data_IF_887515196029
#
_entry.id   IF_887515196029
#
_cell.length_a   1.000
_cell.length_b   1.000
_cell.length_c   1.000
_cell.angle_alpha   90.00
_cell.angle_beta   90.00
_cell.angle_gamma   90.00
#
_symmetry.space_group_name_H-M   'P 1'
#
loop_
_entity.id
_entity.type
_entity.pdbx_description
1 polymer ?
#
# COMPACT_ATOMS: atom_id res chain seq x y z
N UNK A 1 -19.32 19.51 27.64
CA UNK A 1 -17.92 18.97 27.02
C UNK A 1 -18.27 17.55 26.77
N UNK A 2 -17.57 16.67 25.99
CA UNK A 2 -18.46 15.29 25.87
C UNK A 2 -17.44 14.85 27.18
N UNK A 3 -18.25 13.58 27.79
CA UNK A 3 -17.73 13.00 29.18
C UNK A 3 -16.46 11.73 28.52
N UNK A 4 -16.18 11.42 27.12
CA UNK A 4 -16.01 10.44 26.62
C UNK A 4 -14.36 10.45 26.01
N UNK A 5 -13.84 12.06 26.50
CA UNK A 5 -12.76 12.35 25.57
C UNK A 5 -11.16 11.55 26.37
N UNK A 6 -10.98 10.77 25.95
CA UNK A 6 -9.49 10.05 25.72
C UNK A 6 -8.05 10.72 25.27
N UNK A 7 -6.96 10.72 25.99
CA UNK A 7 -6.12 11.79 25.81
C UNK A 7 -5.77 11.65 24.62
N UNK A 8 -5.03 12.72 23.94
CA UNK A 8 -5.05 12.90 22.78
C UNK A 8 -6.06 13.18 21.72
N UNK A 9 -7.77 13.37 22.08
CA UNK A 9 -8.87 13.45 21.46
C UNK A 9 -8.68 15.05 21.72
N UNK A 10 -9.71 15.81 20.75
CA UNK A 10 -10.04 16.88 20.55
C UNK A 10 -11.34 17.34 20.95
N UNK A 11 -11.61 18.13 21.72
CA UNK A 11 -13.26 18.32 21.78
C UNK A 11 -13.38 20.12 20.80
N UNK A 12 -14.36 20.08 20.25
CA UNK A 12 -14.97 21.50 19.51
C UNK A 12 -16.32 22.15 20.14
N UNK A 13 -16.96 23.09 20.33
CA UNK A 13 -18.04 23.38 20.03
C UNK A 13 -18.40 24.23 18.57
N UNK A 14 -20.01 23.18 18.38
CA UNK A 14 -20.24 23.29 16.95
C UNK A 14 -21.38 24.50 17.17
N UNK A 15 -21.44 25.10 18.42
CA UNK A 15 -22.67 26.40 18.18
C UNK A 15 -23.79 25.94 19.04
N UNK A 16 -24.17 24.64 19.16
CA UNK A 16 -25.57 24.12 19.73
C UNK A 16 -24.80 23.17 20.97
N UNK A 17 -23.35 22.38 20.79
CA UNK A 17 -23.34 21.39 21.66
C UNK A 17 -21.58 21.74 21.77
N UNK A 18 -21.09 20.60 22.78
CA UNK A 18 -19.53 20.05 22.36
C UNK A 18 -19.63 18.59 21.81
N UNK A 19 -18.43 18.67 20.80
CA UNK A 19 -17.95 17.54 19.78
C UNK A 19 -16.92 17.30 19.98
N UNK A 20 -17.01 15.76 20.21
CA UNK A 20 -15.34 14.83 20.27
C UNK A 20 -15.02 14.95 19.07
N UNK A 21 -13.83 15.01 18.86
CA UNK A 21 -12.92 14.61 17.56
C UNK A 21 -11.98 13.22 17.95
N UNK A 22 -12.19 12.53 17.72
CA UNK A 22 -11.00 11.13 18.00
C UNK A 22 -9.48 11.21 17.97
N UNK A 23 -9.10 10.85 18.32
CA UNK A 23 -7.25 11.25 17.92
C UNK A 23 -6.89 10.31 16.68
N UNK A 24 -6.34 10.79 15.71
CA UNK A 24 -5.81 9.55 14.71
C UNK A 24 -4.92 8.40 15.51
N UNK A 25 -4.89 7.34 15.13
CA UNK A 25 -4.52 5.93 15.80
C UNK A 25 -2.69 6.33 14.79
N UNK A 26 -1.94 6.45 15.87
CA UNK A 26 -0.17 6.75 16.18
C UNK A 26 0.21 5.74 14.87
N UNK A 27 0.58 5.56 13.71
CA UNK A 27 1.60 5.39 13.13
C UNK A 27 2.94 5.92 12.76
N UNK A 28 3.53 4.65 12.33
CA UNK A 28 5.40 5.43 12.06
C UNK A 28 5.32 6.49 10.89
N UNK A 29 6.06 7.06 11.45
CA UNK A 29 6.33 8.05 10.34
C UNK A 29 5.19 9.21 10.06
N UNK A 30 4.01 9.09 10.83
CA UNK A 30 2.68 9.90 11.10
C UNK A 30 2.98 11.04 11.89
N UNK A 31 3.15 12.20 11.78
CA UNK A 31 2.73 13.34 12.28
C UNK A 31 1.46 14.20 12.74
N UNK A 32 0.89 14.43 13.83
CA UNK A 32 -0.58 14.80 13.67
C UNK A 32 -0.29 16.28 14.06
N UNK A 33 -0.93 17.13 13.08
CA UNK A 33 -1.53 18.67 13.77
C UNK A 33 -3.33 18.75 13.71
N UNK A 34 -3.48 19.62 14.98
CA UNK A 34 -4.76 20.19 14.23
C UNK A 34 -4.92 21.50 13.36
N UNK A 35 -6.01 21.24 12.84
CA UNK A 35 -6.40 22.55 11.34
C UNK A 35 -7.80 22.68 11.89
N UNK A 36 -7.95 23.63 10.68
CA UNK A 36 -9.52 24.34 10.85
C UNK A 36 -9.98 23.86 9.46
N UNK A 37 -11.01 23.35 9.33
CA UNK A 37 -11.73 22.60 7.78
C UNK A 37 -12.80 24.41 7.66
N UNK A 38 -12.28 24.58 6.84
CA UNK A 38 -13.07 26.48 6.50
C UNK A 38 -14.16 25.66 5.74
N UNK A 39 -14.51 24.62 5.23
CA UNK A 39 -15.47 24.65 4.15
C UNK A 39 -16.50 23.56 4.94
N UNK A 40 -16.29 22.95 6.41
CA UNK A 40 -17.21 22.00 6.91
C UNK A 40 -17.39 22.64 8.15
N UNK A 41 -16.35 24.11 8.49
CA UNK A 41 -16.35 24.73 10.14
C UNK A 41 -15.81 23.81 10.86
N UNK A 42 -15.44 22.77 11.01
CA UNK A 42 -15.12 22.25 12.13
C UNK A 42 -13.42 21.89 12.32
N UNK A 43 -12.87 21.63 13.05
CA UNK A 43 -11.48 21.63 13.37
C UNK A 43 -11.18 20.11 13.00
N UNK A 44 -10.01 19.53 12.70
CA UNK A 44 -9.86 18.36 12.16
C UNK A 44 -8.48 17.70 12.27
N UNK A 45 -8.25 16.37 12.61
CA UNK A 45 -6.26 16.30 12.38
C UNK A 45 -5.81 16.22 11.32
N UNK A 46 -4.77 16.74 10.82
CA UNK A 46 -3.78 16.48 9.73
C UNK A 46 -2.95 15.74 9.65
N UNK A 47 -2.81 14.94 8.98
CA UNK A 47 -1.98 13.50 8.97
C UNK A 47 -0.52 14.40 8.30
N UNK A 48 0.38 14.28 8.23
CA UNK A 48 1.50 14.02 7.24
C UNK A 48 2.79 13.21 7.54
N UNK A 49 2.52 12.67 6.68
CA UNK A 49 3.04 11.42 6.40
C UNK A 49 4.42 11.96 5.60
N UNK A 50 5.99 11.11 6.01
CA UNK A 50 6.88 11.43 5.37
C UNK A 50 7.53 9.83 4.93
N UNK A 51 6.90 9.63 3.48
CA UNK A 51 6.87 8.27 2.99
C UNK A 51 7.55 8.48 1.82
N UNK A 52 8.70 7.48 1.67
CA UNK A 52 9.69 7.37 0.93
C UNK A 52 9.06 6.98 -0.76
N UNK A 53 9.18 7.53 -1.78
CA UNK A 53 9.16 8.07 -3.10
C UNK A 53 9.74 7.36 -3.70
N UNK A 54 9.65 6.93 -5.15
CA UNK A 54 10.49 7.21 -6.49
C UNK A 54 9.88 7.95 -7.82
N UNK A 55 10.41 8.33 -8.82
CA UNK A 55 9.91 8.58 -9.63
C UNK A 55 9.77 7.87 -10.68
N UNK A 56 8.36 7.35 -10.99
CA UNK A 56 8.42 6.14 -11.93
C UNK A 56 6.82 6.67 -13.02
N UNK A 57 6.79 7.13 -13.79
CA UNK A 57 5.45 8.13 -14.76
C UNK A 57 4.68 8.93 -13.70
N UNK A 58 5.44 9.63 -12.33
CA UNK A 58 5.00 9.97 -11.44
C UNK A 58 5.24 9.59 -10.51
N UNK A 59 5.21 10.30 -8.68
CA UNK A 59 5.44 9.91 -7.81
C UNK A 59 4.83 8.62 -7.58
N UNK A 60 5.96 8.15 -6.88
CA UNK A 60 5.04 6.39 -6.30
C UNK A 60 5.65 6.60 -4.96
N UNK A 61 4.58 6.64 -3.77
CA UNK A 61 5.36 6.28 -2.70
C UNK A 61 5.15 4.62 -2.45
N UNK A 62 5.83 4.35 -1.21
CA UNK A 62 6.51 2.86 -1.32
C UNK A 62 6.02 2.83 0.75
N UNK A 63 5.16 1.60 0.98
CA UNK A 63 4.88 1.64 1.90
C UNK A 63 6.23 1.29 3.02
N UNK A 64 6.49 1.43 4.17
CA UNK A 64 7.50 1.53 5.10
C UNK A 64 8.08 0.22 5.41
N UNK A 65 7.83 -0.69 5.85
CA UNK A 65 7.67 -2.12 5.81
C UNK A 65 7.38 -3.28 4.79
N UNK A 66 7.96 -4.35 4.90
CA UNK A 66 7.24 -5.45 4.02
C UNK A 66 5.81 -5.53 4.40
N UNK A 67 4.74 -5.47 3.64
CA UNK A 67 3.77 -5.56 3.81
C UNK A 67 3.19 -7.32 4.75
N UNK A 68 4.16 -8.12 3.49
CA UNK A 68 3.70 -9.92 4.06
C UNK A 68 5.47 -9.80 3.79
N UNK A 69 5.73 -10.69 4.86
CA UNK A 69 7.28 -11.87 4.29
C UNK A 69 6.82 -13.20 3.61
N UNK A 70 5.46 -13.49 3.14
CA UNK A 70 5.65 -14.48 1.90
C UNK A 70 4.19 -14.60 1.76
N UNK A 71 3.67 -14.55 0.72
CA UNK A 71 2.24 -15.18 0.70
C UNK A 71 1.73 -15.65 -1.06
N UNK A 72 1.21 -16.16 -1.52
CA UNK A 72 0.98 -16.66 -2.61
C UNK A 72 0.66 -15.79 -3.60
N UNK A 73 0.69 -15.56 -4.84
CA UNK A 73 0.45 -14.36 -5.75
C UNK A 73 -1.21 -15.07 -6.18
N UNK A 74 -1.41 -15.98 -6.19
CA UNK A 74 -2.82 -16.61 -6.74
C UNK A 74 -3.01 -17.57 -6.80
N UNK A 75 -4.25 -17.90 -7.33
CA UNK A 75 -4.81 -19.52 -7.97
C UNK A 75 -4.02 -20.03 -9.04
N UNK A 76 -3.44 -21.03 -9.09
CA UNK A 76 -3.14 -22.11 -10.27
C UNK A 76 -4.21 -22.50 -10.72
N UNK A 77 -3.70 -22.11 -12.75
CA UNK A 77 -4.93 -22.74 -13.28
C UNK A 77 -5.93 -21.40 -13.72
N UNK A 78 -5.73 -19.98 -12.96
CA UNK A 78 -6.75 -18.75 -12.96
C UNK A 78 -5.57 -17.76 -13.57
N UNK A 79 -6.38 -17.57 -14.89
CA UNK A 79 -5.67 -16.04 -15.33
C UNK A 79 -6.61 -14.72 -14.90
N UNK A 80 -5.86 -13.80 -14.30
CA UNK A 80 -6.40 -12.44 -13.91
C UNK A 80 -6.50 -11.42 -14.94
N UNK A 81 -5.39 -11.75 -15.98
CA UNK A 81 -5.21 -10.99 -17.33
C UNK A 81 -4.85 -9.66 -16.88
N UNK A 82 -4.02 -9.68 -15.33
CA UNK A 82 -3.41 -8.34 -15.21
C UNK A 82 -1.75 -8.31 -15.98
N UNK A 83 -2.06 -8.11 -16.86
CA UNK A 83 -0.38 -8.63 -17.37
C UNK A 83 0.03 -6.74 -17.81
N UNK A 84 0.09 -5.78 -17.21
CA UNK A 84 0.77 -4.86 -17.55
C UNK A 84 1.94 -4.04 -16.92
N UNK A 85 3.00 -4.40 -17.63
CA UNK A 85 4.53 -3.99 -16.74
C UNK A 85 4.48 -2.58 -15.83
N UNK A 86 3.78 -1.62 -16.53
CA UNK A 86 3.85 -0.32 -15.70
C UNK A 86 2.71 0.45 -14.50
N UNK A 87 1.73 -0.68 -14.93
CA UNK A 87 0.31 -0.22 -14.00
C UNK A 87 -0.24 -1.16 -12.92
N UNK A 88 0.54 -1.69 -11.56
CA UNK A 88 0.05 -1.98 -11.14
C UNK A 88 -0.77 -2.03 -10.82
N UNK A 89 -1.49 -0.43 -9.83
CA UNK A 89 -2.82 -0.31 -9.78
C UNK A 89 -3.98 -1.44 -10.17
N UNK A 90 -3.64 -0.84 -11.56
CA UNK A 90 -5.52 -1.83 -12.65
C UNK A 90 -4.84 -3.41 -12.28
N UNK A 91 -3.45 -4.33 -12.23
CA UNK A 91 -3.09 -5.21 -12.46
C UNK A 91 -3.90 -5.81 -10.72
N UNK A 92 -3.74 -4.84 -9.46
CA UNK A 92 -3.98 -5.27 -8.35
C UNK A 92 -5.59 -5.59 -8.61
N UNK A 93 -6.25 -4.60 -8.98
CA UNK A 93 -7.90 -4.84 -9.27
C UNK A 93 -8.22 -5.94 -10.00
N UNK A 94 -8.15 -6.33 -11.30
CA UNK A 94 -7.82 -7.25 -11.53
C UNK A 94 -7.63 -8.38 -11.23
N UNK A 95 -6.34 -8.59 -10.66
CA UNK A 95 -6.08 -9.50 -9.66
C UNK A 95 -7.06 -10.02 -8.53
N UNK A 96 -7.67 -8.98 -7.58
CA UNK A 96 -8.64 -8.80 -7.21
C UNK A 96 -10.14 -9.35 -7.42
N UNK A 97 -10.62 -8.92 -8.39
CA UNK A 97 -11.78 -9.16 -9.18
C UNK A 97 -11.55 -10.75 -9.54
N UNK A 98 -10.45 -11.32 -9.71
CA UNK A 98 -10.16 -12.89 -10.47
C UNK A 98 -10.13 -13.81 -9.63
N UNK A 99 -9.65 -13.58 -8.11
CA UNK A 99 -9.46 -14.28 -7.23
C UNK A 99 -10.43 -14.24 -6.01
N UNK A 100 -11.27 -13.16 -5.95
CA UNK A 100 -12.17 -12.71 -4.63
C UNK A 100 -11.88 -13.04 -3.50
N UNK A 101 -12.17 -13.43 -2.66
CA UNK A 101 -12.61 -13.11 -1.04
C UNK A 101 -11.35 -14.20 -0.80
N UNK A 102 -10.13 -13.77 -0.04
CA UNK A 102 -9.12 -14.35 -0.03
C UNK A 102 -7.44 -13.52 0.43
N UNK A 103 -6.45 -14.84 0.96
CA UNK A 103 -5.56 -13.57 1.42
C UNK A 103 -4.65 -14.43 0.36
N UNK A 104 -4.20 -13.33 -1.03
CA UNK A 104 -3.12 -13.21 -1.59
C UNK A 104 -2.27 -12.08 -1.66
N UNK A 105 -1.46 -11.75 -2.79
CA UNK A 105 -0.06 -10.53 -2.93
C UNK A 105 -0.60 -9.45 -3.12
N UNK A 106 -2.26 -9.31 -4.41
CA UNK A 106 -2.70 -8.55 -4.72
C UNK A 106 -3.62 -8.10 -3.28
N UNK A 107 -4.72 -8.84 -2.73
CA UNK A 107 -5.39 -8.27 -1.52
C UNK A 107 -4.73 -7.93 -0.24
N UNK A 108 -3.41 -8.22 -0.03
CA UNK A 108 -2.54 -7.86 1.14
C UNK A 108 -2.62 -6.30 0.78
N UNK A 109 -2.51 -5.98 -0.44
CA UNK A 109 -2.31 -3.97 -0.82
C UNK A 109 -3.76 -3.70 -0.95
N UNK A 110 -4.83 -4.32 -1.82
CA UNK A 110 -6.13 -3.69 -2.03
C UNK A 110 -6.84 -3.59 -0.43
N UNK A 111 -6.47 -4.53 0.15
CA UNK A 111 -7.40 -3.87 1.63
C UNK A 111 -6.38 -3.50 3.20
N UNK A 112 -5.17 -2.92 2.31
CA UNK A 112 -4.41 -1.52 3.48
C UNK A 112 -5.39 -0.54 3.38
N UNK A 113 -5.57 -0.42 4.29
CA UNK A 113 -5.56 0.91 5.07
C UNK A 113 -4.71 1.81 6.00
N UNK A 114 -4.08 2.15 5.81
CA UNK A 114 -2.54 3.26 6.43
C UNK A 114 -2.55 4.21 6.41
N UNK A 115 -1.83 5.22 6.64
CA UNK A 115 -1.30 6.58 6.68
C UNK A 115 -2.26 7.32 6.35
N UNK A 116 -3.88 7.13 6.18
CA UNK A 116 -4.93 8.03 5.89
C UNK A 116 -5.53 8.05 4.26
N UNK A 117 -4.55 6.37 4.01
CA UNK A 117 -4.88 5.91 2.42
C UNK A 117 -5.57 4.71 2.17
N UNK A 118 -6.53 4.49 1.09
CA UNK A 118 -6.87 3.40 1.04
C UNK A 118 -6.67 2.36 -0.22
N UNK A 119 -5.59 3.55 -1.30
CA UNK A 119 -5.56 3.48 -2.22
C UNK A 119 -4.36 2.49 -2.69
N UNK A 120 -3.65 1.52 -1.73
CA UNK A 120 -2.62 1.15 -1.82
C UNK A 120 -2.73 -0.07 -2.73
N UNK A 121 -1.67 -0.56 -3.75
CA UNK A 121 -1.84 -1.66 -4.81
C UNK A 121 -0.28 -2.68 -4.44
N UNK A 122 0.03 -3.45 -5.18
CA UNK A 122 1.20 -4.52 -5.35
C UNK A 122 1.39 -4.22 -7.00
N UNK A 123 2.52 -3.55 -6.82
CA UNK A 123 3.29 -2.74 -8.32
C UNK A 123 3.63 -3.75 -9.09
N UNK A 124 3.39 -3.14 -10.25
CA UNK A 124 3.69 -3.83 -11.55
C UNK A 124 5.45 -4.66 -11.47
N UNK A 125 5.69 -5.40 -12.33
CA UNK A 125 7.41 -6.03 -12.24
C UNK A 125 8.02 -4.15 -12.78
N UNK A 126 7.89 -3.47 -13.55
CA UNK A 126 8.26 -2.19 -14.29
C UNK A 126 8.78 -1.04 -12.86
N UNK A 127 7.38 -0.73 -12.41
CA UNK A 127 7.29 0.04 -10.73
C UNK A 127 8.32 -0.88 -9.67
N UNK A 128 8.46 -2.57 -9.25
CA UNK A 128 8.74 -3.01 -8.69
C UNK A 128 10.69 -2.56 -9.01
N UNK A 129 10.97 -3.17 -10.35
CA UNK A 129 12.48 -2.60 -10.92
C UNK A 129 12.64 -1.43 -10.46
N UNK A 130 11.78 -0.21 -10.05
CA UNK A 130 12.19 0.54 -10.05
C UNK A 130 12.57 0.82 -8.18
N UNK A 131 11.89 -0.06 -7.74
CA UNK A 131 12.36 0.30 -6.32
C UNK A 131 13.21 -0.39 -6.08
N UNK A 132 13.66 -1.53 -7.01
CA UNK A 132 15.00 -2.13 -6.66
C UNK A 132 16.33 -1.16 -7.08
N UNK A 133 15.95 -0.43 -8.20
CA UNK A 133 16.98 0.75 -8.52
C UNK A 133 17.64 1.17 -7.46
N UNK A 134 16.33 1.82 -6.83
CA UNK A 134 16.19 2.55 -5.67
C UNK A 134 16.29 2.43 -3.87
N UNK A 135 16.55 1.40 -3.98
CA UNK A 135 16.16 0.46 -3.03
C UNK A 135 16.93 1.30 -1.64
N UNK A 136 18.12 1.80 -1.77
CA UNK A 136 18.73 2.70 -0.86
C UNK A 136 18.24 3.93 -0.08
N UNK A 137 17.97 4.24 -1.26
CA UNK A 137 17.10 5.34 -0.86
C UNK A 137 15.45 5.38 -0.39
N UNK A 138 15.19 4.29 -0.44
CA UNK A 138 13.60 4.29 -0.08
C UNK A 138 13.79 3.22 0.80
N UNK A 139 14.84 2.80 1.74
CA UNK A 139 14.75 2.12 2.68
C UNK A 139 14.52 0.55 2.77
N UNK A 140 14.67 0.31 1.65
CA UNK A 140 14.09 -1.70 1.07
C UNK A 140 15.31 -2.13 1.60
N UNK A 141 15.12 -3.87 1.81
CA UNK A 141 16.02 -4.45 2.35
C UNK A 141 16.28 -4.64 0.59
N UNK A 142 17.93 -5.14 0.70
CA UNK A 142 18.65 -5.82 -0.21
C UNK A 142 18.57 -7.05 -0.53
N UNK A 143 17.52 -7.69 -0.03
CA UNK A 143 17.56 -9.19 -0.14
C UNK A 143 15.81 -9.43 -0.01
N UNK A 144 15.93 -10.63 -0.61
CA UNK A 144 14.46 -11.75 -0.79
C UNK A 144 13.96 -11.59 -2.35
N UNK A 145 12.72 -12.30 -2.10
CA UNK A 145 11.86 -12.39 -3.81
C UNK A 145 10.91 -11.86 -3.18
N UNK A 146 10.35 -10.81 -4.12
CA UNK A 146 9.27 -9.94 -4.20
C UNK A 146 7.59 -9.95 -5.13
N UNK A 147 6.50 -10.31 -5.09
CA UNK A 147 6.12 -10.42 -6.26
C UNK A 147 5.77 -9.35 -6.94
N UNK A 148 5.50 -9.25 -8.07
CA UNK A 148 4.87 -7.91 -8.71
C UNK A 148 3.41 -8.28 -8.83
N UNK A 149 2.51 -8.04 -9.40
CA UNK A 149 1.08 -8.02 -10.27
C UNK A 149 0.81 -8.23 -11.27
N UNK A 150 2.13 -8.56 -12.04
CA UNK A 150 2.67 -8.60 -13.45
C UNK A 150 2.29 -10.25 -13.71
N UNK A 151 1.17 -10.43 -14.17
CA UNK A 151 0.84 -11.76 -14.70
C UNK A 151 1.57 -12.54 -15.86
N UNK A 152 1.92 -13.49 -15.81
CA UNK A 152 2.96 -14.53 -17.02
C UNK A 152 1.93 -15.32 -17.57
N UNK A 153 0.46 -15.41 -17.23
CA UNK A 153 -0.02 -17.09 -17.59
C UNK A 153 -0.92 -17.24 -16.33
N UNK A 154 -1.56 -18.16 -16.20
CA UNK A 154 -2.45 -18.80 -15.45
C UNK A 154 -1.79 -19.61 -14.62
N UNK A 155 -0.53 -19.90 -14.61
CA UNK A 155 0.21 -20.62 -13.67
C UNK A 155 1.45 -19.74 -12.55
N UNK A 156 1.77 -18.63 -13.64
CA UNK A 156 2.71 -18.06 -13.77
C UNK A 156 2.36 -16.67 -13.51
N UNK A 157 3.53 -15.71 -12.54
CA UNK A 157 3.62 -14.38 -12.36
C UNK A 157 5.04 -13.99 -12.14
N UNK A 158 5.10 -12.52 -12.51
CA UNK A 158 6.42 -12.29 -11.85
C UNK A 158 6.71 -11.38 -10.82
N UNK A 159 8.15 -12.55 -10.35
CA UNK A 159 9.19 -11.91 -9.51
C UNK A 159 10.00 -10.96 -9.78
N UNK A 160 10.45 -9.86 -8.58
CA UNK A 160 12.42 -9.73 -8.45
C UNK A 160 13.15 -10.20 -7.39
N UNK A 161 14.00 -10.56 -7.54
CA UNK A 161 14.93 -10.65 -6.28
C UNK A 161 15.86 -9.78 -6.19
N UNK A 162 15.52 -9.15 -4.98
CA UNK A 162 16.08 -8.15 -4.41
C UNK A 162 17.74 -8.29 -4.17
N UNK A 163 17.99 -9.57 -4.14
CA UNK A 163 19.71 -9.85 -4.12
C UNK A 163 20.52 -9.16 -5.20
N UNK A 164 19.85 -9.25 -6.36
CA UNK A 164 20.33 -9.27 -7.39
C UNK A 164 19.60 -8.50 -8.92
N UNK A 165 19.05 -8.37 -8.74
CA UNK A 165 17.81 -7.79 -9.60
C UNK A 165 16.93 -8.37 -10.95
N UNK A 166 17.40 -9.66 -10.60
CA UNK A 166 16.59 -11.24 -11.40
C UNK A 166 15.53 -10.63 -11.66
N UNK A 167 14.55 -10.94 -12.85
CA UNK A 167 12.97 -11.15 -12.99
C UNK A 167 12.47 -12.17 -13.37
N UNK A 168 11.91 -13.22 -12.65
CA UNK A 168 11.73 -14.49 -13.36
C UNK A 168 9.88 -15.08 -13.09
N UNK A 169 9.87 -15.66 -13.92
CA UNK A 169 8.50 -15.99 -13.95
C UNK A 169 8.17 -17.24 -12.96
N UNK A 170 7.91 -16.92 -11.87
CA UNK A 170 7.29 -18.58 -11.04
C UNK A 170 5.95 -18.67 -10.92
N UNK A 171 5.90 -19.68 -10.30
CA UNK A 171 4.59 -20.29 -9.74
C UNK A 171 3.70 -19.69 -8.63
N UNK A 172 2.64 -19.23 -9.27
CA UNK A 172 1.87 -18.40 -8.52
C UNK A 172 1.23 -18.99 -6.95
N UNK A 173 1.49 -20.20 -6.84
CA UNK A 173 0.91 -20.44 -5.67
C UNK A 173 2.36 -21.06 -4.52
N UNK A 174 3.46 -20.20 -4.74
CA UNK A 174 4.96 -20.49 -4.13
C UNK A 174 4.74 -18.93 -3.22
N UNK A 175 5.06 -18.96 -2.19
CA UNK A 175 5.02 -17.71 -1.41
C UNK A 175 6.25 -16.64 -1.49
N UNK A 176 6.10 -15.46 -1.58
CA UNK A 176 6.99 -14.41 -1.60
C UNK A 176 6.53 -13.18 -0.79
N UNK A 177 7.52 -11.74 -1.21
CA UNK A 177 6.99 -11.07 -0.14
C UNK A 177 6.32 -9.80 -0.57
N UNK A 178 6.00 -9.11 -0.24
CA UNK A 178 5.15 -7.62 -0.50
C UNK A 178 5.29 -6.66 0.25
N UNK A 179 5.20 -5.67 -1.23
CA UNK A 179 5.96 -4.11 -0.76
C UNK A 179 4.49 -3.32 -1.15
N UNK A 180 3.36 -3.02 -0.74
CA UNK A 180 2.55 -2.00 -1.14
C UNK A 180 3.18 -0.88 -1.65
N UNK A 181 2.74 -0.34 -2.59
CA UNK A 181 2.91 1.07 -3.13
C UNK A 181 1.19 1.95 -3.45
N UNK A 182 1.54 3.29 -3.54
CA UNK A 182 0.03 4.00 -4.07
C UNK A 182 0.95 4.73 -5.00
N UNK A 183 0.12 5.87 -5.70
CA UNK A 183 0.50 7.16 -6.51
C UNK A 183 -0.38 8.17 -5.91
N UNK A 184 -0.21 9.79 -6.23
CA UNK A 184 -0.66 10.76 -6.15
C UNK A 184 -1.66 11.10 -7.43
#
# INVERSE_FOLDING_TARGET
>A
MPTDVAEGDMSYYNGSEWVKIVAPTTEPLATYSMEWDIDNNKPYWKTNVDLKSVDFNGTMYIYPVDNSDGVIWGTQGVSAGATSSTDGSSNTDLIVVSEGEGEYAASVCANLVSYGYDDWYLPSIDELDAMYKNQATIDMPSSGLYWSSTESGSNLAKEINFNNGTQIDDGKNFSRKVRCVRRD
#
